data_IF_138512878566
#
_entry.id   IF_138512878566
#
_cell.length_a   1.000
_cell.length_b   1.000
_cell.length_c   1.000
_cell.angle_alpha   90.00
_cell.angle_beta   90.00
_cell.angle_gamma   90.00
#
_symmetry.space_group_name_H-M   'P 1'
#
loop_
_entity.id
_entity.type
_entity.pdbx_description
1 polymer ?
#
# COMPACT_ATOMS: atom_id res chain seq x y z
N UNK A 1 17.97 17.68 12.00
CA UNK A 1 17.43 18.68 12.40
C UNK A 1 17.95 19.18 13.61
N UNK A 2 18.70 19.91 14.18
CA UNK A 2 19.26 20.24 15.13
C UNK A 2 18.58 20.57 16.11
N UNK A 3 17.90 21.88 15.53
CA UNK A 3 17.51 22.86 16.52
C UNK A 3 16.18 22.71 17.85
N UNK A 4 15.48 21.61 16.88
CA UNK A 4 13.76 20.91 17.90
C UNK A 4 12.92 22.10 17.92
N UNK A 5 13.27 22.76 16.72
CA UNK A 5 12.19 23.79 16.43
C UNK A 5 11.85 23.96 15.06
N UNK A 6 10.28 23.48 15.37
CA UNK A 6 8.83 22.76 14.16
C UNK A 6 9.13 23.78 13.24
N UNK A 7 9.34 24.83 13.50
CA UNK A 7 9.60 25.93 12.57
C UNK A 7 10.70 26.08 11.35
N UNK A 8 11.52 25.16 11.98
CA UNK A 8 12.88 25.09 10.91
C UNK A 8 12.54 23.67 9.95
N UNK A 9 11.31 23.20 9.92
CA UNK A 9 11.69 22.32 9.39
C UNK A 9 10.87 22.52 7.80
N UNK A 10 11.66 22.24 6.75
CA UNK A 10 10.69 22.45 5.37
C UNK A 10 9.42 22.13 4.92
N UNK A 11 9.00 21.24 5.62
CA UNK A 11 7.40 20.59 5.65
C UNK A 11 7.28 20.00 6.92
N UNK A 12 5.61 20.28 7.42
CA UNK A 12 5.13 19.49 8.75
C UNK A 12 5.04 18.50 8.53
N UNK A 13 4.84 17.83 9.48
CA UNK A 13 5.11 15.91 9.75
C UNK A 13 3.57 15.46 8.77
N UNK A 14 2.18 16.59 8.87
CA UNK A 14 1.11 16.05 7.93
C UNK A 14 1.76 15.97 6.65
N UNK A 15 2.31 16.41 5.74
CA UNK A 15 2.73 16.37 4.24
C UNK A 15 3.74 15.25 4.35
N UNK A 16 4.76 15.17 5.52
CA UNK A 16 5.18 13.54 5.28
C UNK A 16 4.40 12.48 5.33
N UNK A 17 2.99 12.75 6.24
CA UNK A 17 2.69 11.49 5.83
C UNK A 17 1.89 11.37 5.30
N UNK A 18 0.81 11.96 4.39
CA UNK A 18 0.20 12.14 3.35
C UNK A 18 1.17 11.44 2.22
N UNK A 19 2.42 12.07 1.99
CA UNK A 19 3.85 11.72 1.06
C UNK A 19 4.01 10.15 0.83
N UNK A 20 3.80 9.44 2.29
CA UNK A 20 4.26 8.14 2.46
C UNK A 20 2.85 7.40 2.26
N UNK A 21 1.33 7.75 2.49
CA UNK A 21 0.47 7.08 2.66
C UNK A 21 0.31 5.91 1.61
N UNK A 22 0.47 6.01 0.18
CA UNK A 22 0.34 5.58 -0.49
C UNK A 22 1.28 4.50 -0.92
N UNK A 23 2.59 4.62 -0.61
CA UNK A 23 3.31 3.51 -0.39
C UNK A 23 3.13 2.62 0.45
N UNK A 24 2.38 2.99 1.91
CA UNK A 24 2.31 2.11 2.55
C UNK A 24 0.79 1.13 2.88
N UNK A 25 -0.50 2.04 2.17
CA UNK A 25 -1.23 1.29 1.53
C UNK A 25 -1.11 0.48 0.79
N UNK A 26 -0.49 0.56 -0.33
CA UNK A 26 -0.03 -0.66 -1.02
C UNK A 26 1.33 -1.73 -0.67
N UNK A 27 2.08 -1.54 0.21
CA UNK A 27 2.61 -2.56 1.13
C UNK A 27 1.92 -3.50 1.97
N UNK A 28 0.41 -2.91 2.40
CA UNK A 28 -0.37 -3.50 3.27
C UNK A 28 -1.44 -4.78 2.20
N UNK A 29 -1.49 -3.69 1.06
CA UNK A 29 -2.57 -4.74 0.25
C UNK A 29 -1.38 -6.17 -0.24
N UNK A 30 0.21 -5.55 -0.83
CA UNK A 30 0.48 -6.95 -1.05
C UNK A 30 0.81 -7.86 -0.27
N UNK A 31 0.95 -7.57 1.08
CA UNK A 31 1.28 -8.49 2.26
C UNK A 31 0.02 -9.56 2.78
N UNK A 32 -0.85 -8.94 2.38
CA UNK A 32 -2.47 -9.45 2.51
C UNK A 32 -2.78 -9.99 1.38
N UNK A 33 -1.69 -9.82 0.33
CA UNK A 33 -2.35 -10.49 -1.14
C UNK A 33 -1.93 -12.44 -1.10
N UNK A 34 -2.64 -12.73 -2.12
CA UNK A 34 -2.33 -14.05 -2.82
C UNK A 34 -0.93 -14.13 -4.01
N UNK A 35 -0.89 -15.61 -3.99
CA UNK A 35 0.01 -15.90 -5.44
C UNK A 35 -1.07 -16.43 -6.10
N UNK A 36 -0.88 -15.80 -7.24
CA UNK A 36 -1.89 -16.58 -8.64
C UNK A 36 -1.16 -15.98 -9.67
N UNK A 37 -2.23 -16.77 -10.78
CA UNK A 37 -1.46 -17.27 -12.11
C UNK A 37 -1.41 -15.35 -12.86
N UNK A 38 -0.83 -15.25 -13.63
CA UNK A 38 -0.61 -13.69 -14.29
C UNK A 38 -2.06 -13.73 -14.88
N UNK A 39 -2.85 -14.72 -15.75
CA UNK A 39 -4.46 -14.09 -16.10
C UNK A 39 -4.96 -14.07 -15.23
N UNK A 40 -5.26 -14.89 -13.91
CA UNK A 40 -6.30 -14.81 -12.64
C UNK A 40 -5.59 -12.86 -12.32
N UNK A 41 -4.55 -12.71 -12.38
CA UNK A 41 -3.71 -11.22 -11.73
C UNK A 41 -4.63 -10.15 -12.45
N UNK A 42 -4.59 -10.80 -14.20
CA UNK A 42 -5.13 -9.31 -15.28
C UNK A 42 -6.59 -9.30 -14.91
N UNK A 43 -7.54 -10.73 -14.65
CA UNK A 43 -8.81 -10.60 -14.60
C UNK A 43 -9.46 -9.75 -13.67
N UNK A 44 -8.49 -10.08 -12.55
CA UNK A 44 -8.51 -9.26 -10.72
C UNK A 44 -8.40 -7.86 -11.38
N UNK A 45 -6.90 -7.36 -12.20
CA UNK A 45 -7.24 -5.93 -12.23
C UNK A 45 -7.96 -4.73 -12.66
N UNK A 46 -9.34 -6.17 -13.93
CA UNK A 46 -9.37 -5.36 -14.73
C UNK A 46 -11.12 -5.17 -14.21
N UNK A 47 -11.01 -5.70 -12.86
CA UNK A 47 -12.73 -5.89 -12.41
C UNK A 47 -12.77 -4.80 -11.40
N UNK A 48 -11.27 -4.03 -11.40
CA UNK A 48 -10.87 -2.65 -10.11
C UNK A 48 -11.14 -1.52 -11.12
N UNK A 49 -12.51 -0.87 -10.46
CA UNK A 49 -13.20 0.21 -10.53
C UNK A 49 -11.83 1.39 -10.32
N UNK A 50 -11.28 2.14 -11.27
CA UNK A 50 -10.11 2.86 -10.89
C UNK A 50 -10.27 3.96 -12.27
N UNK A 51 -9.50 5.39 -11.78
CA UNK A 51 -9.17 6.02 -12.46
C UNK A 51 -8.51 5.51 -13.99
N UNK A 52 -7.64 5.10 -13.94
CA UNK A 52 -6.44 4.06 -14.65
C UNK A 52 -7.01 2.99 -15.25
N UNK A 53 -6.14 2.52 -16.17
CA UNK A 53 -6.04 1.14 -17.14
C UNK A 53 -5.44 0.54 -16.31
N UNK A 54 -5.56 -0.41 -14.74
CA UNK A 54 -4.40 -1.04 -14.31
C UNK A 54 -4.30 -1.99 -15.29
N UNK A 55 -5.16 -2.82 -15.91
CA UNK A 55 -4.81 -4.29 -16.44
C UNK A 55 -3.67 -3.53 -18.01
N UNK A 56 -3.84 -2.40 -18.00
CA UNK A 56 -2.92 -2.24 -19.31
C UNK A 56 -1.23 -2.13 -18.63
N UNK A 57 -1.57 -1.55 -17.39
CA UNK A 57 -0.42 -1.25 -16.66
C UNK A 57 0.79 -2.44 -16.47
N UNK A 58 -0.20 -3.74 -15.68
CA UNK A 58 0.22 -4.74 -15.10
C UNK A 58 0.58 -5.61 -16.41
N UNK A 59 -0.14 -5.64 -17.91
CA UNK A 59 0.45 -6.20 -19.05
C UNK A 59 1.93 -5.58 -20.03
N UNK A 60 2.01 -4.40 -19.18
CA UNK A 60 3.40 -3.46 -20.14
C UNK A 60 4.09 -4.64 -19.11
N UNK A 61 3.97 -4.59 -17.43
CA UNK A 61 5.22 -5.22 -16.63
C UNK A 61 5.00 -6.56 -16.67
N UNK A 62 4.56 -7.17 -17.06
CA UNK A 62 4.23 -8.76 -17.71
C UNK A 62 5.04 -8.89 -19.23
N UNK A 63 4.77 -8.01 -19.91
CA UNK A 63 5.66 -8.13 -21.14
C UNK A 63 7.30 -7.73 -20.84
N UNK A 64 7.28 -6.31 -20.04
CA UNK A 64 8.89 -5.87 -20.07
C UNK A 64 9.28 -7.27 -18.82
N UNK A 65 8.77 -7.99 -18.58
CA UNK A 65 9.58 -9.06 -17.72
C UNK A 65 9.93 -10.65 -18.34
N UNK A 66 8.94 -10.42 -19.39
CA UNK A 66 9.31 -11.42 -20.50
C UNK A 66 10.55 -11.09 -21.32
N UNK A 67 10.56 -10.03 -21.67
CA UNK A 67 11.61 -9.50 -22.65
C UNK A 67 12.87 -9.38 -21.69
N UNK A 68 12.99 -9.82 -20.70
CA UNK A 68 14.22 -9.66 -19.55
C UNK A 68 14.34 -11.27 -19.19
N UNK A 69 13.67 -12.33 -20.37
CA UNK A 69 14.09 -13.67 -19.63
C UNK A 69 13.30 -14.14 -18.68
N UNK A 70 12.75 -13.54 -17.86
CA UNK A 70 11.90 -13.84 -16.30
C UNK A 70 10.20 -14.62 -17.03
N UNK A 71 10.68 -15.65 -16.81
CA UNK A 71 9.29 -16.80 -16.96
C UNK A 71 7.99 -15.94 -15.76
N UNK A 72 7.02 -15.67 -16.38
CA UNK A 72 5.77 -15.15 -15.43
C UNK A 72 4.84 -16.05 -15.89
N UNK A 73 5.02 -17.18 -16.61
CA UNK A 73 4.13 -18.05 -16.86
C UNK A 73 4.18 -19.16 -15.99
N UNK A 74 5.42 -19.61 -15.52
CA UNK A 74 5.53 -20.65 -14.65
C UNK A 74 5.48 -19.81 -13.21
N UNK A 75 5.34 -18.67 -12.55
CA UNK A 75 6.28 -18.24 -11.86
C UNK A 75 4.39 -17.41 -11.54
N UNK A 76 3.96 -17.81 -10.25
CA UNK A 76 2.37 -17.25 -9.58
C UNK A 76 3.06 -15.95 -9.27
N UNK A 77 2.10 -14.49 -9.10
CA UNK A 77 2.75 -13.10 -9.16
C UNK A 77 1.71 -12.95 -7.56
N UNK A 78 2.03 -12.53 -6.58
CA UNK A 78 1.56 -12.49 -5.79
C UNK A 78 0.80 -10.70 -6.37
N UNK A 79 -0.41 -10.61 -5.90
CA UNK A 79 -1.80 -9.80 -6.12
C UNK A 79 -2.37 -9.44 -5.08
N UNK A 80 -1.89 -8.16 -4.54
CA UNK A 80 -2.98 -7.80 -3.30
C UNK A 80 -4.73 -7.77 -3.82
N UNK A 81 -5.43 -7.31 -2.56
CA UNK A 81 -6.51 -6.80 -2.63
C UNK A 81 -7.04 -5.29 -3.23
N UNK A 82 -7.96 -4.72 -3.55
CA UNK A 82 -8.24 -3.17 -3.51
C UNK A 82 -8.97 -3.36 -2.20
N UNK A 83 -8.27 -2.60 -1.47
CA UNK A 83 -8.66 -1.83 0.02
C UNK A 83 -9.09 -0.46 0.26
N UNK A 84 -9.99 -0.45 -0.20
CA UNK A 84 -11.18 0.98 0.32
C UNK A 84 -10.20 1.32 1.35
N UNK A 85 -10.65 2.71 1.49
CA UNK A 85 -10.06 3.50 2.44
C UNK A 85 -10.24 4.89 2.85
N UNK A 86 -10.94 4.89 4.20
CA UNK A 86 -12.15 6.02 4.85
C UNK A 86 -10.68 6.98 4.94
N UNK A 87 -10.40 8.10 4.18
CA UNK A 87 -9.69 9.52 4.48
C UNK A 87 -9.67 10.20 5.51
N UNK A 88 -10.93 9.92 6.39
CA UNK A 88 -11.30 11.14 7.10
C UNK A 88 -10.80 10.09 8.82
N UNK A 89 -10.96 8.79 9.08
CA UNK A 89 -10.50 8.15 10.07
C UNK A 89 -9.54 7.70 9.57
N UNK A 90 -8.78 7.46 8.43
CA UNK A 90 -7.70 6.50 7.78
C UNK A 90 -7.49 5.40 8.00
N UNK A 91 -8.55 4.33 7.47
CA UNK A 91 -8.97 2.90 8.16
C UNK A 91 -9.83 2.71 7.13
N UNK A 92 -9.51 0.93 6.96
CA UNK A 92 -9.81 0.10 5.77
C UNK A 92 -11.59 0.32 6.15
N UNK A 93 -12.12 0.10 5.21
CA UNK A 93 -13.70 0.33 5.66
C UNK A 93 -14.58 -1.58 5.68
N UNK A 94 -13.44 -2.10 5.05
CA UNK A 94 -13.81 -4.01 4.39
C UNK A 94 -12.68 -4.98 5.13
N UNK A 95 -11.74 -4.45 5.74
CA UNK A 95 -10.40 -5.25 6.08
C UNK A 95 -10.20 -4.97 7.39
N UNK A 96 -10.37 -5.61 8.23
CA UNK A 96 -9.59 -5.11 9.66
C UNK A 96 -8.39 -6.34 9.91
N UNK A 97 -8.12 -7.19 9.28
CA UNK A 97 -6.25 -7.01 8.99
C UNK A 97 -5.78 -6.31 8.20
N UNK A 98 -6.04 -5.64 7.56
CA UNK A 98 -5.52 -4.39 6.60
C UNK A 98 -5.38 -3.56 7.99
N UNK A 99 -6.22 -2.86 8.45
CA UNK A 99 -6.85 -1.88 10.21
C UNK A 99 -5.38 -2.46 11.37
N UNK A 100 -5.37 -4.10 11.60
CA UNK A 100 -4.46 -4.06 12.46
C UNK A 100 -3.11 -3.76 11.69
N UNK A 101 -2.77 -3.98 10.22
CA UNK A 101 -1.40 -3.22 9.95
C UNK A 101 -1.28 -1.76 9.99
N UNK A 102 -2.03 -1.14 10.41
CA UNK A 102 -2.09 0.49 10.08
C UNK A 102 -1.38 0.84 11.57
N UNK A 103 -1.08 0.31 12.47
CA UNK A 103 -0.18 0.39 13.48
C UNK A 103 1.05 -1.18 13.95
N UNK A 104 1.93 -0.40 14.63
CA UNK A 104 2.74 -2.04 15.36
C UNK A 104 2.98 -1.80 16.76
N UNK A 105 3.27 -2.94 17.33
CA UNK A 105 3.33 -2.84 18.52
C UNK A 105 5.09 -2.72 18.75
N UNK A 106 4.40 -1.28 19.70
CA UNK A 106 5.45 -0.37 20.53
C UNK A 106 6.13 -0.76 21.27
N UNK A 107 7.42 -0.39 21.82
CA UNK A 107 8.37 -1.05 22.66
C UNK A 107 7.95 0.03 23.69
N UNK A 108 7.80 -0.37 24.87
CA UNK A 108 7.79 0.64 25.91
C UNK A 108 9.07 1.10 26.66
N UNK A 109 8.79 2.37 27.02
CA UNK A 109 8.27 3.68 27.14
C UNK A 109 7.30 3.75 25.60
N UNK A 110 8.26 3.92 24.93
CA UNK A 110 8.27 4.63 23.74
C UNK A 110 7.15 4.01 23.08
N UNK A 111 5.56 4.47 22.95
CA UNK A 111 4.40 3.83 22.52
C UNK A 111 3.72 5.76 21.66
N UNK A 112 3.76 5.31 21.22
CA UNK A 112 2.38 6.42 20.43
C UNK A 112 0.73 6.59 20.73
N UNK A 113 0.88 7.51 21.29
CA UNK A 113 -0.80 7.77 21.91
C UNK A 113 -1.90 6.90 20.80
N UNK A 114 -3.10 7.11 21.38
CA UNK A 114 -3.67 6.47 19.88
C UNK A 114 -4.33 7.71 20.02
N UNK A 115 -5.21 7.91 18.67
CA UNK A 115 -5.62 9.08 18.07
C UNK A 115 -6.30 9.93 19.35
N UNK A 116 -6.74 10.81 19.77
CA UNK A 116 -7.29 11.60 20.46
C UNK A 116 -6.47 11.70 21.81
N UNK A 117 -5.35 10.76 22.29
CA UNK A 117 -4.85 10.80 23.51
C UNK A 117 -3.56 11.93 23.11
N UNK A 118 -3.79 12.94 22.39
CA UNK A 118 -2.22 13.70 22.56
C UNK A 118 -2.60 15.07 23.19
#
# INVERSE_FOLDING_TARGET
VRSRKSTDLNADIEQGHLSSALCHLGNISYRLGELMSPAACLEKMESISTTENVKQTMERVLAHLKANNVDTMQNKVRTGDYLALDPKTETFTASQSANDMLSREYRAPFVVPAAGQV
#
